data_IF_492895948986
#
_entry.id   IF_492895948986
#
_cell.length_a   1.000
_cell.length_b   1.000
_cell.length_c   1.000
_cell.angle_alpha   90.00
_cell.angle_beta   90.00
_cell.angle_gamma   90.00
#
_symmetry.space_group_name_H-M   'P 1'
#
loop_
_entity.id
_entity.type
_entity.pdbx_description
1 polymer ?
#
# COMPACT_ATOMS: atom_id res chain seq x y z
N UNK A 1 -2.49 -24.71 -24.26
CA UNK A 1 -1.81 -24.27 -23.32
C UNK A 1 -2.18 -25.08 -21.73
N UNK A 2 -0.81 -25.39 -21.57
CA UNK A 2 -0.16 -26.03 -20.50
C UNK A 2 -0.73 -25.19 -19.16
N UNK A 3 -0.89 -25.68 -17.98
CA UNK A 3 -1.47 -25.14 -16.73
C UNK A 3 -0.34 -24.23 -16.46
N UNK A 4 0.67 -24.61 -16.59
CA UNK A 4 2.09 -24.09 -15.76
C UNK A 4 2.42 -22.85 -16.59
N UNK A 5 2.59 -22.98 -17.95
CA UNK A 5 2.18 -21.65 -19.36
C UNK A 5 1.19 -20.78 -18.75
N UNK A 6 -0.05 -21.17 -18.31
CA UNK A 6 -0.32 -19.69 -18.04
C UNK A 6 -0.55 -19.16 -16.76
N UNK A 7 0.40 -20.03 -15.50
CA UNK A 7 0.41 -19.47 -14.42
C UNK A 7 1.74 -18.29 -14.86
N UNK A 8 2.70 -18.74 -15.43
CA UNK A 8 3.62 -17.68 -15.53
C UNK A 8 3.35 -16.59 -16.58
N UNK A 9 2.37 -16.48 -17.88
CA UNK A 9 1.94 -15.52 -18.09
C UNK A 9 1.16 -14.58 -17.14
N UNK A 10 0.04 -15.27 -16.30
CA UNK A 10 -0.90 -14.57 -15.57
C UNK A 10 -0.21 -13.87 -14.15
N UNK A 11 0.67 -14.43 -13.58
CA UNK A 11 1.87 -13.86 -12.34
C UNK A 11 2.39 -12.62 -12.89
N UNK A 12 3.27 -12.76 -13.99
CA UNK A 12 3.57 -11.91 -14.51
C UNK A 12 3.23 -10.46 -14.88
N UNK A 13 1.95 -10.77 -15.48
CA UNK A 13 0.83 -9.76 -15.50
C UNK A 13 0.09 -9.38 -14.66
N UNK A 14 0.14 -9.73 -13.26
CA UNK A 14 -0.45 -9.26 -12.26
C UNK A 14 1.01 -8.62 -11.50
N UNK A 15 2.03 -8.97 -11.73
CA UNK A 15 3.05 -7.70 -11.09
C UNK A 15 3.03 -6.72 -10.86
N UNK A 16 2.31 -5.45 -11.54
CA UNK A 16 1.64 -4.38 -11.35
C UNK A 16 0.82 -3.62 -11.00
N UNK A 17 0.31 -4.98 -9.99
CA UNK A 17 -0.65 -4.65 -9.33
C UNK A 17 0.15 -4.54 -7.91
N UNK A 18 0.23 -3.44 -7.28
CA UNK A 18 0.99 -2.41 -5.86
C UNK A 18 0.28 -3.37 -4.75
N UNK A 19 -0.60 -4.64 -4.92
CA UNK A 19 -0.80 -5.22 -3.28
C UNK A 19 -0.23 -5.71 -2.47
N UNK A 20 0.98 -5.93 -2.52
CA UNK A 20 2.04 -6.44 -2.26
C UNK A 20 3.66 -5.63 -2.33
N UNK A 21 3.85 -5.55 -0.86
CA UNK A 21 5.19 -5.27 -0.22
C UNK A 21 6.29 -6.42 -0.89
N UNK A 22 6.99 -6.43 -1.48
CA UNK A 22 7.83 -8.03 -2.16
C UNK A 22 8.62 -6.99 -1.38
N UNK A 23 9.70 -8.38 -0.82
CA UNK A 23 10.90 -8.30 -0.52
C UNK A 23 12.18 -7.94 -0.96
N UNK A 24 11.95 -7.80 -1.96
CA UNK A 24 12.94 -6.99 -3.29
C UNK A 24 14.44 -8.51 -3.38
N UNK A 25 14.45 -9.39 -2.57
CA UNK A 25 15.47 -10.07 -2.61
C UNK A 25 15.38 -10.88 -3.42
N UNK A 26 15.87 -11.21 -4.78
CA UNK A 26 16.06 -12.22 -5.67
C UNK A 26 17.53 -12.72 -5.34
N UNK A 27 17.36 -14.43 -4.43
CA UNK A 27 18.41 -15.33 -4.56
C UNK A 27 18.41 -16.26 -5.54
N UNK A 28 18.77 -16.15 -6.72
CA UNK A 28 18.77 -17.46 -7.59
C UNK A 28 19.14 -18.73 -6.69
N UNK A 29 18.73 -19.85 -7.58
CA UNK A 29 19.54 -21.14 -6.98
C UNK A 29 20.79 -21.30 -7.29
N UNK A 30 21.61 -21.64 -6.18
CA UNK A 30 22.99 -21.75 -6.56
C UNK A 30 23.46 -23.34 -5.90
N UNK A 31 23.55 -24.28 -6.77
CA UNK A 31 24.31 -25.82 -6.54
C UNK A 31 25.11 -25.65 -5.00
N UNK A 32 24.30 -26.66 -4.20
CA UNK A 32 25.42 -26.86 -3.03
C UNK A 32 24.65 -25.97 -1.64
N UNK A 33 23.53 -24.83 -1.94
CA UNK A 33 22.86 -24.06 -1.04
C UNK A 33 21.78 -25.03 -0.72
N UNK A 34 21.15 -24.80 0.37
CA UNK A 34 19.96 -25.19 1.09
C UNK A 34 19.43 -23.70 1.31
N UNK A 35 18.18 -23.56 1.10
CA UNK A 35 17.13 -22.83 0.75
C UNK A 35 17.02 -22.28 -0.52
N UNK A 36 15.83 -21.99 -0.97
CA UNK A 36 15.21 -21.12 -2.25
C UNK A 36 14.05 -19.56 -1.52
N UNK A 37 14.72 -18.62 -1.36
CA UNK A 37 13.81 -17.38 -1.47
C UNK A 37 12.48 -17.75 -2.36
N UNK A 38 11.67 -17.94 -2.16
CA UNK A 38 10.18 -18.67 -2.70
C UNK A 38 10.00 -17.27 -4.08
N UNK A 39 10.79 -16.27 -4.14
CA UNK A 39 10.50 -15.21 -4.64
C UNK A 39 11.15 -15.69 -6.10
N UNK A 40 11.56 -16.95 -6.48
CA UNK A 40 11.83 -17.93 -7.69
C UNK A 40 10.65 -18.29 -7.95
N UNK A 41 9.35 -18.62 -6.96
CA UNK A 41 8.54 -19.08 -8.33
C UNK A 41 6.89 -17.76 -7.87
N UNK A 42 7.12 -17.99 -9.36
CA UNK A 42 6.45 -16.87 -10.10
C UNK A 42 5.13 -16.72 -9.79
N UNK A 43 4.60 -15.59 -9.22
CA UNK A 43 3.21 -15.61 -9.19
C UNK A 43 2.79 -15.15 -7.46
N UNK A 44 4.41 -15.32 -6.33
CA UNK A 44 3.96 -15.36 -4.93
C UNK A 44 4.49 -14.15 -4.63
N UNK A 45 3.88 -13.05 -3.78
CA UNK A 45 4.16 -12.17 -2.77
C UNK A 45 4.06 -12.09 -1.32
N UNK A 46 4.19 -11.11 -0.84
CA UNK A 46 4.26 -10.97 0.63
C UNK A 46 3.00 -10.12 1.33
N UNK A 47 2.58 -10.30 1.98
CA UNK A 47 1.51 -9.38 3.05
C UNK A 47 1.64 -9.57 3.98
N UNK A 48 1.31 -8.73 5.24
CA UNK A 48 1.23 -8.62 5.75
C UNK A 48 -0.61 -8.76 6.90
N UNK A 49 -0.37 -9.69 7.98
CA UNK A 49 -1.61 -10.30 8.88
C UNK A 49 -1.67 -8.95 9.84
N UNK A 50 -3.07 -9.10 10.34
CA UNK A 50 -3.27 -7.98 11.26
C UNK A 50 -2.80 -8.53 12.76
N UNK A 51 -1.82 -9.21 12.80
CA UNK A 51 -0.98 -9.71 13.91
C UNK A 51 0.49 -9.16 13.62
N UNK A 52 1.03 -8.51 12.09
CA UNK A 52 2.18 -8.41 11.59
C UNK A 52 3.25 -9.17 11.10
N UNK A 53 2.36 -10.50 11.15
CA UNK A 53 2.89 -11.97 10.61
C UNK A 53 2.66 -11.74 8.96
N UNK A 54 4.41 -12.17 8.15
CA UNK A 54 4.43 -11.87 6.98
C UNK A 54 3.77 -13.21 6.44
N UNK A 55 2.97 -12.70 5.72
CA UNK A 55 1.87 -14.34 4.36
C UNK A 55 2.58 -14.18 3.16
N UNK A 56 2.68 -15.21 2.52
CA UNK A 56 2.79 -15.21 1.71
C UNK A 56 1.79 -15.94 0.37
N UNK A 57 1.12 -14.76 -0.53
CA UNK A 57 0.30 -15.19 -1.42
C UNK A 57 0.48 -15.29 -2.88
N UNK A 58 -0.63 -16.24 -3.44
CA UNK A 58 -0.56 -17.06 -4.65
C UNK A 58 -1.04 -15.75 -5.27
N UNK A 59 -0.06 -14.74 -5.92
CA UNK A 59 -0.96 -13.22 -6.75
C UNK A 59 -0.87 -13.69 -8.51
N UNK A 60 -1.80 -13.88 -8.91
CA UNK A 60 -2.82 -14.02 -10.03
C UNK A 60 -3.57 -13.05 -10.95
N UNK A 61 -3.81 -13.13 -12.26
CA UNK A 61 -5.01 -12.78 -13.08
C UNK A 61 -5.75 -14.14 -13.05
N UNK A 62 -7.10 -13.58 -12.94
CA UNK A 62 -7.60 -14.86 -13.88
C UNK A 62 -7.92 -14.87 -15.02
N UNK A 63 -7.42 -13.91 -15.50
CA UNK A 63 -7.49 -13.38 -16.86
C UNK A 63 -6.19 -12.46 -17.30
N UNK A 64 -5.21 -12.04 -18.26
CA UNK A 64 -4.97 -10.80 -18.53
C UNK A 64 -5.63 -10.65 -20.12
N UNK A 65 -6.78 -11.28 -20.59
CA UNK A 65 -7.44 -10.85 -21.44
C UNK A 65 -8.12 -9.50 -21.27
N UNK A 66 -8.55 -8.98 -21.88
CA UNK A 66 -9.41 -7.71 -21.66
C UNK A 66 -9.92 -6.57 -22.57
N UNK A 67 -11.18 -6.39 -22.33
CA UNK A 67 -11.88 -5.55 -23.02
C UNK A 67 -11.63 -4.05 -22.94
N UNK A 68 -11.13 -3.52 -21.64
CA UNK A 68 -11.08 -2.19 -21.92
C UNK A 68 -9.72 -2.21 -21.95
N UNK A 69 -9.60 -0.45 -23.04
CA UNK A 69 -8.13 -0.06 -23.26
C UNK A 69 -7.65 0.95 -22.64
N UNK A 70 -7.56 0.66 -20.91
CA UNK A 70 -6.89 1.60 -20.55
C UNK A 70 -5.02 2.04 -20.83
N UNK A 71 -5.20 3.01 -21.22
CA UNK A 71 -3.79 3.80 -21.56
C UNK A 71 -2.17 3.31 -21.00
N UNK A 72 -2.26 3.21 -20.13
CA UNK A 72 -1.15 2.93 -18.83
C UNK A 72 -0.80 1.24 -18.87
N UNK A 73 -1.96 0.02 -19.04
CA UNK A 73 -2.31 -0.75 -18.85
C UNK A 73 -1.14 -2.03 -19.79
N UNK A 74 -0.67 -2.75 -19.64
CA UNK A 74 -0.07 -4.02 -20.91
C UNK A 74 -0.67 -4.83 -20.96
N UNK A 75 -1.86 -5.03 -20.50
CA UNK A 75 -2.62 -6.13 -20.48
C UNK A 75 -3.94 -5.43 -21.12
N UNK A 76 -4.02 -4.21 -21.56
CA UNK A 76 -5.09 -2.60 -22.61
C UNK A 76 -5.59 -3.86 -23.92
N UNK A 77 -6.48 -3.88 -24.38
CA UNK A 77 -7.00 -4.40 -26.13
C UNK A 77 -6.11 -4.80 -26.79
N UNK A 78 -5.75 -3.61 -26.95
CA UNK A 78 -5.02 -2.80 -28.23
C UNK A 78 -3.33 -3.29 -28.05
N UNK A 79 -2.94 -3.88 -27.37
CA UNK A 79 -1.66 -4.41 -27.12
C UNK A 79 -1.71 -6.44 -27.47
N UNK A 80 -0.91 -6.20 -28.03
CA UNK A 80 -0.26 -7.26 -28.66
C UNK A 80 0.52 -8.30 -27.72
N UNK A 81 -0.43 -8.53 -26.64
CA UNK A 81 0.72 -9.62 -25.24
C UNK A 81 0.17 -10.78 -25.83
N UNK A 82 1.05 -12.10 -24.96
CA UNK A 82 0.33 -12.72 -25.02
C UNK A 82 -1.00 -13.49 -24.35
N UNK A 83 -2.13 -13.73 -24.26
CA UNK A 83 -3.42 -13.56 -23.32
C UNK A 83 -3.60 -15.26 -23.00
N UNK A 84 -3.70 -15.14 -21.64
CA UNK A 84 -4.80 -16.57 -20.74
C UNK A 84 -5.57 -16.05 -20.25
N UNK A 85 -5.80 -17.63 -19.94
CA UNK A 85 -7.16 -17.18 -18.95
C UNK A 85 -7.35 -18.58 -18.22
N UNK A 86 -7.96 -18.72 -17.09
CA UNK A 86 -7.73 -19.91 -16.12
C UNK A 86 -9.12 -20.13 -16.16
N UNK A 87 -9.60 -21.43 -15.97
CA UNK A 87 -10.69 -21.97 -16.18
C UNK A 87 -11.44 -21.71 -14.15
N UNK A 88 -12.10 -21.17 -13.73
CA UNK A 88 -12.05 -21.12 -12.38
C UNK A 88 -11.77 -22.46 -11.33
N UNK A 89 -12.25 -23.82 -12.12
CA UNK A 89 -11.52 -25.03 -11.74
C UNK A 89 -9.92 -24.96 -11.34
N UNK A 90 -9.30 -24.55 -12.68
CA UNK A 90 -8.33 -24.64 -12.65
C UNK A 90 -7.30 -23.88 -11.50
N UNK A 91 -7.82 -22.65 -11.89
CA UNK A 91 -7.49 -21.78 -10.29
C UNK A 91 -7.59 -22.12 -9.01
N UNK A 92 -8.46 -23.08 -8.82
CA UNK A 92 -8.63 -23.47 -7.05
C UNK A 92 -7.80 -24.30 -7.50
N UNK A 93 -7.71 -25.08 -8.00
CA UNK A 93 -6.72 -26.25 -8.18
C UNK A 93 -5.20 -25.94 -8.17
N UNK A 94 -4.81 -24.92 -8.38
CA UNK A 94 -3.89 -24.32 -8.75
C UNK A 94 -3.71 -23.81 -7.36
N UNK A 95 -4.53 -23.03 -6.31
CA UNK A 95 -4.36 -22.25 -5.28
C UNK A 95 -4.22 -23.39 -4.04
N UNK A 96 -4.78 -24.74 -4.20
CA UNK A 96 -5.13 -25.66 -3.18
C UNK A 96 -3.51 -26.28 -3.57
N UNK A 97 -3.19 -26.63 -4.74
CA UNK A 97 -1.60 -27.72 -4.77
C UNK A 97 -0.68 -26.61 -4.08
N UNK A 98 -0.93 -25.62 -4.29
CA UNK A 98 0.40 -24.50 -3.64
C UNK A 98 0.11 -24.30 -2.40
N UNK A 99 -0.82 -24.55 -1.54
CA UNK A 99 -1.18 -24.38 -0.23
C UNK A 99 -1.25 -25.47 0.26
N UNK A 100 -0.74 -26.76 -0.32
CA UNK A 100 -0.88 -28.28 0.33
C UNK A 100 0.90 -28.43 0.78
N UNK A 101 1.27 -27.62 -0.49
CA UNK A 101 3.09 -27.26 -0.42
C UNK A 101 3.67 -26.51 0.61
N UNK A 102 2.98 -26.46 1.26
CA UNK A 102 3.32 -25.08 2.14
C UNK A 102 3.68 -23.90 1.40
N UNK A 103 3.70 -22.91 -0.11
CA UNK A 103 4.45 -22.24 -0.73
C UNK A 103 3.42 -21.38 -0.43
N UNK A 104 2.17 -21.21 -0.35
CA UNK A 104 1.57 -19.76 -0.10
C UNK A 104 0.54 -20.02 1.20
N UNK A 105 0.10 -18.86 1.72
CA UNK A 105 -0.60 -18.93 2.83
C UNK A 105 -2.32 -18.43 2.69
N UNK A 106 -2.41 -17.92 1.55
CA UNK A 106 -3.59 -17.43 0.87
C UNK A 106 -3.79 -16.84 -0.54
N UNK A 107 -4.26 -16.39 -1.51
CA UNK A 107 -4.77 -16.41 -3.09
C UNK A 107 -5.35 -14.64 -2.76
N UNK A 108 -4.36 -13.78 -3.52
CA UNK A 108 -4.90 -12.71 -4.59
C UNK A 108 -4.96 -12.67 -5.43
N UNK A 109 -6.35 -12.31 -6.26
CA UNK A 109 -7.12 -13.05 -7.39
C UNK A 109 -7.34 -11.29 -7.75
N UNK A 110 -7.17 -11.04 -8.66
CA UNK A 110 -7.34 -9.75 -9.92
C UNK A 110 -7.60 -10.37 -11.06
N UNK A 111 -8.06 -9.54 -11.81
CA UNK A 111 -8.43 -9.95 -13.38
C UNK A 111 -8.19 -9.06 -14.54
N UNK A 112 -8.09 -9.24 -15.60
CA UNK A 112 -8.41 -8.15 -16.93
C UNK A 112 -10.06 -8.62 -16.83
N UNK A 113 -10.53 -7.57 -17.98
CA UNK A 113 -12.22 -8.09 -17.92
C UNK A 113 -12.60 -8.20 -19.11
N UNK A 114 -13.19 -10.01 -18.83
CA UNK A 114 -13.24 -10.73 -20.02
C UNK A 114 -15.02 -10.15 -20.63
N UNK A 115 -14.99 -9.90 -21.83
CA UNK A 115 -16.44 -9.58 -22.44
C UNK A 115 -17.15 -8.66 -21.72
N UNK A 116 -17.46 -8.62 -20.26
CA UNK A 116 -18.35 -7.96 -19.14
C UNK A 116 -18.04 -7.80 -17.98
N UNK A 117 -17.72 -6.55 -17.36
CA UNK A 117 -17.45 -6.86 -15.89
C UNK A 117 -18.19 -7.97 -14.85
N UNK A 118 -19.90 -7.98 -15.17
CA UNK A 118 -20.31 -9.09 -14.61
C UNK A 118 -19.79 -10.32 -15.01
N UNK A 119 -19.40 -10.63 -15.95
CA UNK A 119 -19.24 -12.17 -16.63
C UNK A 119 -17.78 -12.83 -16.18
N UNK A 120 -16.81 -10.85 -15.66
CA UNK A 120 -15.50 -11.71 -15.29
C UNK A 120 -15.76 -12.16 -13.55
N UNK A 121 -16.63 -11.14 -13.15
CA UNK A 121 -17.17 -11.15 -11.53
C UNK A 121 -17.75 -12.77 -11.01
N UNK A 122 -18.11 -13.18 -12.42
CA UNK A 122 -18.88 -14.38 -12.13
C UNK A 122 -17.91 -15.80 -11.96
N UNK A 123 -17.09 -15.63 -12.80
CA UNK A 123 -16.13 -16.61 -12.93
C UNK A 123 -15.11 -16.51 -11.82
N UNK A 124 -14.79 -15.46 -11.17
CA UNK A 124 -13.88 -15.01 -9.94
C UNK A 124 -14.54 -15.61 -8.84
N UNK A 125 -15.76 -15.08 -8.58
CA UNK A 125 -16.79 -15.72 -7.52
C UNK A 125 -16.88 -17.56 -7.58
N UNK A 126 -16.93 -18.01 -8.64
CA UNK A 126 -17.17 -19.46 -8.96
C UNK A 126 -15.87 -19.90 -8.71
N UNK A 127 -14.14 -19.87 -8.65
CA UNK A 127 -13.73 -19.93 -8.44
C UNK A 127 -13.20 -20.04 -6.56
N UNK A 128 -13.97 -18.89 -6.18
CA UNK A 128 -13.50 -18.82 -4.47
C UNK A 128 -14.63 -19.43 -3.94
N UNK A 129 -15.73 -19.73 -4.38
CA UNK A 129 -17.02 -21.05 -4.22
C UNK A 129 -16.30 -22.36 -4.41
N UNK A 130 -15.63 -22.44 -5.19
CA UNK A 130 -15.11 -24.08 -5.66
C UNK A 130 -13.75 -24.22 -4.42
N UNK A 131 -12.82 -22.95 -4.37
CA UNK A 131 -12.40 -22.82 -3.16
C UNK A 131 -12.89 -23.06 -1.29
N UNK A 132 -13.86 -22.30 -0.90
CA UNK A 132 -14.21 -22.00 0.22
C UNK A 132 -15.42 -23.29 0.47
N UNK A 133 -16.29 -23.98 -0.46
CA UNK A 133 -17.58 -24.32 -0.03
C UNK A 133 -16.87 -26.11 -0.67
N UNK A 134 -15.80 -26.35 -1.67
CA UNK A 134 -15.56 -27.65 -2.15
C UNK A 134 -14.04 -28.06 -1.62
N UNK A 135 -13.20 -26.83 -1.61
CA UNK A 135 -11.85 -27.38 -0.96
C UNK A 135 -11.81 -27.03 0.61
N UNK A 136 -13.06 -26.90 0.66
CA UNK A 136 -12.80 -25.55 2.43
C UNK A 136 -11.36 -24.88 2.95
N UNK A 137 -11.25 -24.27 1.78
CA UNK A 137 -10.02 -23.50 1.95
C UNK A 137 -10.03 -22.17 2.80
N UNK A 138 -9.43 -22.94 3.95
CA UNK A 138 -9.28 -21.27 5.27
C UNK A 138 -8.67 -20.36 5.21
N UNK A 139 -7.89 -20.59 3.99
CA UNK A 139 -6.64 -19.26 3.98
C UNK A 139 -6.96 -18.11 3.04
N UNK A 140 -6.15 -17.19 3.20
CA UNK A 140 -6.73 -15.73 3.21
C UNK A 140 -6.78 -15.46 2.08
N UNK A 141 -7.78 -15.07 1.48
CA UNK A 141 -8.44 -14.44 -0.06
C UNK A 141 -8.20 -12.87 0.03
N UNK A 142 -7.83 -12.29 -1.04
CA UNK A 142 -7.72 -10.43 -1.13
C UNK A 142 -8.17 -10.82 -2.76
N UNK A 143 -9.56 -10.75 -2.84
CA UNK A 143 -9.90 -10.43 -4.40
C UNK A 143 -10.23 -8.56 -4.64
N UNK A 144 -9.69 -8.61 -6.01
CA UNK A 144 -10.20 -7.00 -6.80
C UNK A 144 -11.36 -7.33 -7.42
N UNK A 145 -12.13 -6.31 -7.06
CA UNK A 145 -13.90 -6.07 -7.63
C UNK A 145 -13.91 -5.60 -8.61
N UNK A 146 -14.20 -6.18 -9.76
CA UNK A 146 -14.01 -5.21 -11.21
C UNK A 146 -14.80 -4.02 -10.82
N UNK A 147 -14.28 -2.88 -11.32
CA UNK A 147 -15.22 -1.47 -11.60
C UNK A 147 -16.26 -1.81 -12.50
N UNK A 148 -17.79 -1.53 -12.54
CA UNK A 148 -18.94 -1.50 -13.28
C UNK A 148 -19.68 -2.86 -13.52
N UNK A 149 -19.08 -3.93 -12.30
CA UNK A 149 -19.84 -4.96 -11.94
C UNK A 149 -21.26 -4.84 -11.10
N UNK A 150 -22.32 -5.82 -11.48
CA UNK A 150 -23.62 -5.52 -10.19
C UNK A 150 -23.21 -5.81 -9.20
N UNK A 151 -24.17 -4.69 -8.34
CA UNK A 151 -23.30 -4.51 -6.97
C UNK A 151 -23.79 -6.04 -6.11
N UNK A 152 -24.36 -6.66 -6.62
CA UNK A 152 -24.89 -7.99 -6.36
C UNK A 152 -23.82 -8.92 -6.08
N UNK A 153 -23.19 -8.86 -7.18
CA UNK A 153 -21.72 -9.90 -7.44
C UNK A 153 -20.82 -9.58 -6.72
N UNK A 154 -20.57 -8.22 -6.49
CA UNK A 154 -19.54 -7.58 -5.67
C UNK A 154 -20.35 -8.06 -3.76
N UNK A 155 -21.29 -7.76 -3.83
CA UNK A 155 -22.11 -8.11 -2.19
C UNK A 155 -21.21 -10.10 -2.27
N UNK A 156 -21.40 -10.86 -2.94
CA UNK A 156 -21.48 -12.51 -3.10
C UNK A 156 -20.05 -12.58 -3.52
N UNK A 157 -18.99 -12.11 -3.61
CA UNK A 157 -17.82 -11.93 -3.75
C UNK A 157 -17.41 -11.22 -2.11
N UNK A 158 -17.85 -10.23 -1.24
CA UNK A 158 -17.15 -9.83 -0.28
C UNK A 158 -17.70 -11.14 0.57
N UNK A 159 -18.54 -12.10 0.27
CA UNK A 159 -18.76 -13.29 1.31
C UNK A 159 -17.94 -14.13 1.28
N UNK A 160 -16.86 -14.38 0.27
CA UNK A 160 -15.97 -14.87 -0.55
C UNK A 160 -14.42 -14.56 0.12
N UNK A 161 -14.41 -13.75 0.07
CA UNK A 161 -13.25 -13.38 0.21
C UNK A 161 -12.80 -12.56 1.73
N UNK A 162 -11.67 -12.38 2.19
CA UNK A 162 -11.56 -11.94 3.31
C UNK A 162 -11.79 -10.61 3.17
N UNK A 163 -10.41 -9.66 2.33
CA UNK A 163 -10.35 -8.47 1.77
C UNK A 163 -10.77 -7.99 0.23
N UNK A 164 -11.19 -6.88 0.35
CA UNK A 164 -11.50 -6.40 -1.15
C UNK A 164 -10.69 -5.66 -1.32
N UNK A 165 -10.71 -5.19 -2.82
CA UNK A 165 -10.35 -3.68 -3.61
C UNK A 165 -10.76 -3.59 -4.72
N UNK A 166 -10.91 -2.26 -4.73
CA UNK A 166 -11.52 -1.41 -5.49
C UNK A 166 -10.79 -0.25 -6.30
N UNK A 167 -9.55 -0.69 -7.33
CA UNK A 167 -8.55 0.43 -7.58
C UNK A 167 -8.96 2.02 -8.04
N UNK A 168 -8.57 2.67 -7.73
CA UNK A 168 -9.27 4.17 -8.07
C UNK A 168 -8.51 4.48 -9.69
N UNK A 169 -7.37 3.95 -9.36
CA UNK A 169 -6.41 3.97 -10.51
C UNK A 169 -5.73 5.23 -11.01
N UNK A 170 -6.62 6.57 -11.30
CA UNK A 170 -6.00 7.84 -11.44
C UNK A 170 -6.43 9.11 -10.65
N UNK A 171 -6.05 9.62 -9.78
CA UNK A 171 -6.16 10.61 -8.52
C UNK A 171 -7.45 11.53 -9.14
N UNK A 172 -7.31 12.24 -10.38
CA UNK A 172 -8.43 12.84 -10.93
C UNK A 172 -9.61 12.54 -11.82
N UNK A 173 -10.16 13.16 -12.12
CA UNK A 173 -11.54 12.75 -13.04
C UNK A 173 -11.11 12.67 -14.86
N UNK A 174 -10.47 13.99 -14.59
CA UNK A 174 -10.10 14.15 -16.33
C UNK A 174 -9.27 12.89 -16.11
N UNK A 175 -8.12 12.63 -15.30
CA UNK A 175 -6.83 11.11 -15.61
C UNK A 175 -7.82 10.48 -16.01
N UNK A 176 -8.92 10.24 -15.36
CA UNK A 176 -9.30 8.63 -15.49
C UNK A 176 -9.95 8.49 -16.65
N UNK A 177 -10.66 9.52 -17.15
CA UNK A 177 -11.32 9.58 -18.94
C UNK A 177 -10.19 9.93 -19.84
N UNK A 178 -9.17 10.52 -19.86
CA UNK A 178 -7.91 10.83 -20.48
C UNK A 178 -7.65 8.74 -20.97
N UNK A 179 -6.93 8.07 -19.50
CA UNK A 179 -6.39 7.48 -19.89
C UNK A 179 -7.30 6.08 -19.43
N UNK A 180 -8.31 5.94 -18.83
CA UNK A 180 -9.12 4.75 -18.54
C UNK A 180 -10.53 5.03 -19.27
N UNK A 181 -10.73 5.23 -20.54
CA UNK A 181 -11.90 5.77 -20.77
C UNK A 181 -13.61 4.22 -20.66
N UNK A 182 -12.98 3.55 -20.58
CA UNK A 182 -13.90 2.44 -20.32
C UNK A 182 -14.46 1.77 -18.66
N UNK A 183 -13.51 3.42 -17.79
CA UNK A 183 -13.61 3.37 -16.52
C UNK A 183 -14.88 4.78 -16.16
N UNK A 184 -15.67 4.71 -15.56
CA UNK A 184 -16.45 5.29 -14.72
C UNK A 184 -15.96 5.83 -13.21
N UNK A 185 -15.65 6.62 -12.15
CA UNK A 185 -15.81 7.19 -11.24
C UNK A 185 -16.73 6.76 -10.34
N UNK A 186 -17.88 6.71 -10.71
CA UNK A 186 -19.53 6.22 -10.52
C UNK A 186 -19.06 4.93 -10.01
N UNK A 187 -18.48 3.58 -11.00
CA UNK A 187 -18.68 2.74 -11.56
C UNK A 187 -17.15 2.42 -10.50
N UNK A 188 -16.28 2.60 -9.71
CA UNK A 188 -15.74 2.52 -8.88
C UNK A 188 -15.98 2.82 -7.45
N UNK A 189 -16.48 4.28 -7.15
CA UNK A 189 -17.14 4.56 -5.66
C UNK A 189 -18.41 4.07 -5.29
N UNK A 190 -19.19 3.23 -6.36
CA UNK A 190 -20.15 2.83 -5.87
C UNK A 190 -19.88 1.33 -5.10
N UNK A 191 -19.06 0.10 -5.74
CA UNK A 191 -18.41 -0.85 -5.17
C UNK A 191 -17.78 -0.34 -3.43
N UNK A 192 -17.55 0.64 -3.68
CA UNK A 192 -16.52 0.88 -1.94
C UNK A 192 -17.78 1.30 -0.97
N UNK A 193 -18.58 1.79 -1.85
CA UNK A 193 -19.19 2.51 -0.51
C UNK A 193 -20.46 1.12 0.10
N UNK A 194 -20.87 -0.07 -1.18
CA UNK A 194 -21.49 -1.30 -0.67
C UNK A 194 -20.36 -2.24 0.34
N UNK A 195 -18.73 -2.18 -0.01
CA UNK A 195 -18.47 -2.93 0.70
C UNK A 195 -18.07 -2.23 2.27
N UNK A 196 -17.77 -0.59 2.51
CA UNK A 196 -17.76 -0.35 3.57
C UNK A 196 -19.02 -0.65 3.99
N UNK A 197 -20.33 -0.20 3.84
CA UNK A 197 -21.75 -0.63 4.22
C UNK A 197 -21.69 -1.98 4.98
N UNK A 198 -21.35 -3.57 3.84
CA UNK A 198 -21.72 -4.36 4.42
C UNK A 198 -20.51 -5.38 5.38
N UNK A 199 -19.32 -4.66 4.87
CA UNK A 199 -18.51 -4.01 6.23
C UNK A 199 -18.63 -4.26 7.70
N UNK A 200 -19.31 -2.89 7.45
CA UNK A 200 -19.87 -2.56 9.02
C UNK A 200 -21.17 -2.88 9.47
N UNK A 201 -21.95 -3.52 8.95
CA UNK A 201 -23.62 -4.13 9.08
C UNK A 201 -22.68 -5.59 9.74
N UNK A 202 -22.18 -6.75 8.78
CA UNK A 202 -21.49 -7.83 9.10
C UNK A 202 -20.97 -7.58 10.46
N UNK A 203 -20.12 -6.95 11.01
CA UNK A 203 -19.25 -6.40 12.10
C UNK A 203 -20.49 -6.34 13.51
N UNK A 204 -21.55 -5.69 12.63
CA UNK A 204 -22.68 -5.04 13.78
C UNK A 204 -23.70 -6.05 14.20
N UNK A 205 -24.05 -7.50 13.07
CA UNK A 205 -24.55 -8.45 13.32
C UNK A 205 -23.56 -9.51 13.78
N UNK A 206 -22.59 -9.65 13.94
CA UNK A 206 -21.47 -10.69 14.58
C UNK A 206 -21.39 -9.91 16.10
N UNK A 207 -21.38 -8.91 16.18
CA UNK A 207 -21.16 -8.64 17.92
C UNK A 207 -22.68 -8.99 18.78
N UNK A 208 -24.05 -9.35 17.91
CA UNK A 208 -24.93 -9.53 18.28
C UNK A 208 -25.54 -10.98 18.17
N UNK A 209 -25.00 -11.78 16.50
CA UNK A 209 -25.29 -13.22 16.49
C UNK A 209 -23.99 -13.58 15.97
N UNK A 210 -23.83 -15.10 17.22
CA UNK A 210 -22.35 -15.42 16.61
C UNK A 210 -22.19 -16.25 15.69
N UNK A 211 -23.22 -16.46 14.67
CA UNK A 211 -23.29 -17.42 13.09
C UNK A 211 -23.80 -16.35 11.66
N UNK A 212 -23.36 -14.73 12.31
CA UNK A 212 -23.84 -14.39 11.46
C UNK A 212 -23.38 -13.98 10.22
N UNK A 213 -23.37 -13.88 8.81
CA UNK A 213 -22.31 -14.25 7.35
C UNK A 213 -20.70 -13.17 8.02
N UNK A 214 -20.29 -13.45 7.77
CA UNK A 214 -18.97 -13.12 7.37
C UNK A 214 -18.58 -12.12 6.46
N UNK A 215 -18.48 -10.64 6.30
CA UNK A 215 -18.34 -10.12 5.14
C UNK A 215 -17.42 -9.15 5.26
N UNK A 216 -16.08 -9.42 3.92
CA UNK A 216 -14.83 -9.12 3.89
C UNK A 216 -14.22 -8.46 5.19
N UNK A 217 -13.89 -9.38 5.77
CA UNK A 217 -13.55 -9.15 7.48
C UNK A 217 -12.00 -8.23 7.89
N UNK A 218 -10.98 -8.45 6.60
CA UNK A 218 -9.91 -7.63 6.41
C UNK A 218 -10.32 -6.56 5.63
N UNK A 219 -11.30 -6.05 5.58
CA UNK A 219 -11.91 -4.30 5.06
C UNK A 219 -11.28 -4.52 3.69
N UNK A 220 -11.40 -3.19 3.22
CA UNK A 220 -11.20 -2.64 1.91
C UNK A 220 -10.25 -1.75 2.11
N UNK A 221 -9.31 -2.19 0.57
CA UNK A 221 -7.87 -0.87 -0.03
C UNK A 221 -8.30 -0.61 -1.54
N UNK A 222 -7.38 -0.13 -1.49
CA UNK A 222 -7.59 0.64 -2.85
C UNK A 222 -6.01 0.92 -3.70
N UNK A 223 -5.78 1.04 -4.76
CA UNK A 223 -4.12 1.23 -5.58
C UNK A 223 -4.80 2.55 -6.35
N UNK A 224 -3.56 3.09 -6.43
CA UNK A 224 -3.79 4.19 -7.78
C UNK A 224 -2.31 4.67 -8.11
N UNK A 225 -2.24 5.21 -9.01
CA UNK A 225 -1.28 5.12 -9.96
C UNK A 225 -0.50 6.64 -9.97
N UNK A 226 1.15 6.76 -9.84
CA UNK A 226 1.48 7.91 -8.99
C UNK A 226 2.30 8.44 -10.47
N UNK A 227 2.66 9.59 -10.76
CA UNK A 227 3.87 9.81 -11.95
C UNK A 227 2.62 9.53 -13.44
N UNK A 228 1.64 8.88 -13.57
CA UNK A 228 0.66 8.63 -14.68
C UNK A 228 0.47 10.07 -15.37
N UNK A 229 0.03 11.03 -14.33
CA UNK A 229 -0.91 11.95 -14.77
C UNK A 229 0.11 13.52 -14.03
N UNK A 230 -0.12 14.68 -14.59
CA UNK A 230 0.78 15.98 -13.48
C UNK A 230 -0.22 16.22 -12.85
N UNK A 231 -0.77 15.36 -11.77
CA UNK A 231 -1.18 14.97 -10.42
C UNK A 231 -0.48 15.61 -9.36
N UNK A 232 -0.35 16.49 -8.87
CA UNK A 232 0.06 17.01 -8.01
C UNK A 232 -0.06 16.07 -6.09
N UNK A 233 1.44 16.09 -5.27
CA UNK A 233 1.04 15.11 -4.37
C UNK A 233 -0.09 15.48 -3.09
N UNK A 234 -0.14 16.70 -3.18
CA UNK A 234 -1.22 17.79 -2.22
C UNK A 234 -2.78 17.02 -2.94
N UNK A 235 -2.85 17.16 -4.15
CA UNK A 235 -4.16 16.49 -4.74
C UNK A 235 -4.49 15.12 -4.34
N UNK A 236 -3.27 14.06 -4.49
CA UNK A 236 -2.99 13.15 -3.99
C UNK A 236 -3.49 12.15 -2.94
N UNK A 237 -3.11 13.22 -1.85
CA UNK A 237 -3.14 13.26 -0.49
C UNK A 237 -4.07 13.66 0.40
N UNK A 238 -4.76 14.71 -0.60
CA UNK A 238 -6.44 15.33 0.04
C UNK A 238 -7.24 13.82 -0.61
N UNK A 239 -7.27 13.79 -1.54
CA UNK A 239 -7.77 12.51 -2.16
C UNK A 239 -7.90 11.12 -1.36
N UNK A 240 -6.64 10.76 -0.86
CA UNK A 240 -6.60 10.21 0.03
C UNK A 240 -7.14 10.30 1.47
N UNK A 241 -7.03 11.21 2.16
CA UNK A 241 -7.28 11.16 3.25
C UNK A 241 -8.95 11.31 3.03
N UNK A 242 -9.81 11.80 2.18
CA UNK A 242 -11.23 11.53 2.13
C UNK A 242 -11.89 10.41 1.37
N UNK A 243 -10.81 9.20 1.04
CA UNK A 243 -11.37 8.15 0.71
C UNK A 243 -11.19 7.32 2.46
N UNK A 244 -10.18 7.32 3.13
CA UNK A 244 -9.89 6.96 4.25
C UNK A 244 -11.19 7.55 5.38
N UNK A 245 -11.60 8.35 5.05
CA UNK A 245 -12.96 9.08 5.60
C UNK A 245 -14.20 8.70 5.55
N UNK A 246 -14.41 8.82 4.42
CA UNK A 246 -15.35 8.37 3.36
C UNK A 246 -15.90 6.80 3.27
N UNK A 247 -14.96 5.91 2.77
CA UNK A 247 -14.84 4.90 2.31
C UNK A 247 -14.47 3.94 4.09
N UNK A 248 -13.68 4.34 4.49
CA UNK A 248 -13.01 3.60 6.33
C UNK A 248 -12.13 1.86 5.49
N UNK A 249 -11.39 2.83 4.46
CA UNK A 249 -10.32 2.07 3.70
C UNK A 249 -9.10 1.65 4.74
N UNK A 250 -8.73 0.38 4.95
CA UNK A 250 -7.70 0.04 5.88
C UNK A 250 -6.29 0.13 4.81
N UNK A 251 -6.17 0.42 3.65
CA UNK A 251 -5.15 1.06 2.73
C UNK A 251 -5.17 1.74 1.73
N UNK A 252 -4.77 2.69 1.75
CA UNK A 252 -4.53 3.63 0.12
C UNK A 252 -2.89 2.67 -0.53
N UNK A 253 -2.62 2.37 -1.66
CA UNK A 253 -1.57 1.39 -1.74
C UNK A 253 -1.03 3.05 -3.13
N UNK A 254 -0.11 3.22 -3.12
CA UNK A 254 0.74 4.05 -4.49
C UNK A 254 1.63 3.02 -5.26
N UNK A 255 1.46 3.42 -6.10
CA UNK A 255 2.66 2.46 -7.92
C UNK A 255 3.25 3.80 -8.60
N UNK A 256 4.11 4.13 -8.28
CA UNK A 256 5.17 4.78 -9.66
C UNK A 256 5.03 4.32 -11.03
N UNK A 257 4.11 4.97 -11.99
CA UNK A 257 4.43 4.43 -12.75
C UNK A 257 5.30 3.94 -13.63
N UNK A 258 5.07 2.81 -14.14
CA UNK A 258 6.44 2.38 -15.32
C UNK A 258 6.19 2.33 -16.59
N UNK A 259 6.43 3.06 -17.57
CA UNK A 259 6.37 2.80 -19.00
C UNK A 259 6.65 1.50 -19.19
N UNK A 260 5.38 1.15 -19.95
CA UNK A 260 5.42 -0.43 -20.43
C UNK A 260 5.07 0.03 -21.35
N UNK A 261 4.18 1.29 -21.99
CA UNK A 261 3.50 0.98 -23.60
C UNK A 261 3.44 2.58 -24.23
N UNK A 262 4.06 2.67 -25.07
CA UNK A 262 4.64 3.82 -26.28
C UNK A 262 2.55 4.47 -26.15
N UNK A 263 2.80 5.97 -25.24
CA UNK A 263 1.69 6.69 -25.78
C UNK A 263 1.52 8.07 -25.55
N UNK A 264 1.59 9.43 -26.72
CA UNK A 264 1.56 10.47 -26.40
C UNK A 264 0.90 10.98 -25.23
N UNK A 265 0.15 10.47 -24.44
CA UNK A 265 -0.70 10.69 -23.38
C UNK A 265 -0.03 10.36 -21.87
N UNK A 266 1.82 9.61 -21.81
CA UNK A 266 1.77 8.86 -21.03
C UNK A 266 3.41 9.83 -21.10
N UNK A 267 3.95 9.97 -19.78
CA UNK A 267 5.35 9.55 -20.01
C UNK A 267 5.98 8.46 -20.80
N UNK A 268 7.24 9.37 -21.47
CA UNK A 268 8.02 8.62 -22.50
C UNK A 268 8.56 7.01 -21.92
N UNK A 269 8.89 5.72 -23.10
CA UNK A 269 9.61 4.80 -22.01
C UNK A 269 10.57 5.04 -21.14
N UNK A 270 11.52 5.79 -21.94
CA UNK A 270 12.94 6.34 -21.62
C UNK A 270 12.86 6.95 -19.51
N UNK A 271 11.40 7.75 -19.17
CA UNK A 271 11.25 8.06 -17.84
C UNK A 271 11.16 6.90 -16.85
N UNK A 272 12.02 7.29 -16.30
CA UNK A 272 12.25 6.44 -14.62
C UNK A 272 10.99 6.94 -13.82
N UNK A 273 10.75 5.35 -13.11
CA UNK A 273 9.36 5.46 -12.74
C UNK A 273 9.19 6.71 -11.54
N UNK A 274 8.87 7.23 -11.08
CA UNK A 274 8.91 7.86 -9.82
C UNK A 274 9.13 7.54 -7.86
N UNK A 275 9.72 6.16 -8.08
CA UNK A 275 10.23 5.68 -7.15
C UNK A 275 9.99 6.44 -5.36
N UNK A 276 10.63 7.53 -5.90
CA UNK A 276 10.67 9.02 -4.53
C UNK A 276 9.54 9.08 -4.06
N UNK A 277 8.67 9.83 -5.18
CA UNK A 277 7.88 10.45 -5.10
C UNK A 277 6.68 9.21 -4.17
N UNK A 278 6.52 8.06 -4.55
CA UNK A 278 6.23 7.21 -4.55
C UNK A 278 5.75 6.99 -2.94
N UNK A 279 7.44 6.59 -2.72
CA UNK A 279 8.23 6.31 -0.74
C UNK A 279 7.55 7.59 -0.05
N UNK A 280 7.53 9.08 -0.79
CA UNK A 280 7.14 9.96 0.40
C UNK A 280 5.72 10.48 0.31
N UNK A 281 4.92 9.84 -0.44
CA UNK A 281 3.54 9.85 -0.58
C UNK A 281 2.86 8.44 0.45
N UNK A 282 4.06 7.52 0.53
CA UNK A 282 3.61 6.33 1.57
C UNK A 282 4.22 6.84 2.99
N UNK A 283 5.24 7.76 2.88
CA UNK A 283 5.36 8.48 4.58
C UNK A 283 4.47 9.18 4.89
N UNK A 284 3.92 9.89 3.91
CA UNK A 284 2.74 11.11 4.33
C UNK A 284 1.19 10.43 4.68
N UNK A 285 0.74 8.95 3.62
CA UNK A 285 0.06 8.40 4.35
C UNK A 285 0.34 7.73 5.98
N UNK A 286 1.31 7.40 6.38
CA UNK A 286 1.32 7.08 7.77
C UNK A 286 1.15 7.83 8.64
N UNK A 287 1.79 9.23 8.31
CA UNK A 287 1.08 10.65 9.15
C UNK A 287 -0.14 10.73 9.40
N UNK A 288 -0.79 10.42 8.07
CA UNK A 288 -2.36 11.03 8.27
C UNK A 288 -2.92 9.35 9.12
N UNK A 289 -2.45 8.36 9.05
CA UNK A 289 -3.22 7.50 9.59
C UNK A 289 -2.78 6.96 10.90
N UNK A 290 -1.39 7.39 11.86
CA UNK A 290 -1.08 7.27 13.08
C UNK A 290 -0.43 8.02 13.52
N UNK A 291 -0.35 9.10 13.25
CA UNK A 291 0.27 10.46 13.73
C UNK A 291 -0.75 11.74 13.68
N UNK A 292 -1.91 11.52 13.43
CA UNK A 292 -3.01 12.78 13.63
C UNK A 292 -2.73 13.37 13.08
N UNK A 293 -1.62 14.08 11.68
CA UNK A 293 -1.67 14.73 10.75
C UNK A 293 -2.92 15.00 9.58
N UNK A 294 -3.21 15.79 9.12
CA UNK A 294 -4.00 16.24 8.11
C UNK A 294 -3.33 16.46 6.72
N UNK A 295 -3.80 15.88 5.37
CA UNK A 295 -3.50 16.23 4.11
C UNK A 295 -2.72 18.06 3.95
N UNK A 296 -3.79 18.89 4.62
CA UNK A 296 -3.68 19.87 4.40
C UNK A 296 -2.22 20.67 5.61
N UNK A 297 -2.14 19.86 6.45
CA UNK A 297 -1.16 20.52 6.91
C UNK A 297 0.45 20.27 6.71
N UNK A 298 0.71 19.09 5.96
CA UNK A 298 1.81 18.80 4.66
C UNK A 298 2.12 19.17 3.86
N UNK A 299 0.77 19.75 3.42
CA UNK A 299 0.87 20.26 1.78
C UNK A 299 -0.22 21.57 1.40
N UNK A 300 0.68 22.60 1.00
CA UNK A 300 -0.43 23.89 0.49
C UNK A 300 -0.37 23.77 -1.24
N UNK A 301 -1.06 25.28 -1.36
CA UNK A 301 -0.64 25.93 -2.82
C UNK A 301 0.44 26.21 -3.40
N UNK A 302 1.30 26.54 -2.46
CA UNK A 302 2.44 27.33 -2.53
C UNK A 302 3.71 25.88 -2.60
N UNK A 303 3.73 24.79 -2.06
CA UNK A 303 4.31 23.45 -1.73
C UNK A 303 3.14 22.54 -2.50
N UNK A 304 2.94 21.97 -3.68
CA UNK A 304 2.16 21.26 -4.10
C UNK A 304 2.38 20.24 -3.88
N UNK A 305 4.15 19.63 -3.68
CA UNK A 305 4.57 18.28 -3.99
C UNK A 305 5.37 18.29 -2.70
N UNK A 306 5.97 16.91 -2.53
CA UNK A 306 6.90 16.44 -1.46
C UNK A 306 8.50 17.19 -1.77
N UNK A 307 8.80 17.38 -1.14
CA UNK A 307 10.98 17.58 -0.91
C UNK A 307 11.25 16.37 -0.99
N UNK A 308 11.99 16.04 -2.45
CA UNK A 308 12.57 14.82 -2.59
C UNK A 308 13.73 14.55 -1.74
N UNK A 309 14.40 15.64 -0.81
CA UNK A 309 15.58 15.50 -0.01
C UNK A 309 15.03 15.20 1.39
N UNK A 310 14.28 15.47 1.83
CA UNK A 310 14.01 14.55 3.08
C UNK A 310 11.99 14.35 3.40
N UNK A 311 12.24 13.55 4.52
CA UNK A 311 10.85 13.36 4.51
C UNK A 311 9.67 14.12 4.79
N UNK A 312 8.06 13.73 4.50
CA UNK A 312 7.50 14.61 5.05
C UNK A 312 7.28 15.39 6.32
N UNK A 313 7.67 14.38 7.17
CA UNK A 313 7.71 14.56 8.80
C UNK A 313 8.63 15.78 9.44
N UNK A 314 9.69 15.95 8.60
CA UNK A 314 11.03 16.33 8.55
C UNK A 314 10.82 18.05 8.00
N UNK A 315 10.09 17.94 6.94
CA UNK A 315 9.58 19.41 5.67
C UNK A 315 8.98 20.03 6.50
N UNK A 316 7.95 19.56 7.34
CA UNK A 316 6.50 19.55 7.85
C UNK A 316 7.37 20.83 9.29
N UNK A 317 8.45 19.69 9.49
CA UNK A 317 9.00 20.54 11.24
C UNK A 317 9.59 21.62 10.78
N UNK A 318 10.44 21.72 9.77
CA UNK A 318 11.03 22.69 9.22
C UNK A 318 10.36 23.80 8.83
N UNK A 319 8.97 23.67 8.79
CA UNK A 319 8.10 24.69 8.14
C UNK A 319 7.48 25.30 9.04
N UNK A 320 7.83 24.76 10.40
CA UNK A 320 7.22 25.05 11.82
C UNK A 320 7.82 25.34 13.13
N UNK A 321 9.18 25.79 12.64
CA UNK A 321 10.35 25.89 13.60
C UNK A 321 9.90 26.65 14.72
N UNK A 322 9.11 27.48 14.62
CA UNK A 322 8.16 28.03 15.71
C UNK A 322 7.69 27.37 16.57
N UNK A 323 7.41 26.07 16.75
CA UNK A 323 6.70 25.09 17.41
C UNK A 323 7.87 24.00 18.00
N UNK A 324 9.37 24.44 17.98
CA UNK A 324 10.23 23.88 18.08
C UNK A 324 11.53 24.30 18.58
N UNK A 325 12.06 23.87 19.84
CA UNK A 325 12.32 22.85 20.53
C UNK A 325 10.99 22.20 21.35
N UNK A 326 10.47 21.13 21.65
CA UNK A 326 9.60 20.48 22.43
C UNK A 326 9.84 20.14 23.47
N UNK A 327 9.92 20.26 24.74
CA UNK A 327 10.47 19.26 25.76
C UNK A 327 9.72 18.47 26.45
N UNK A 328 10.61 17.40 26.51
CA UNK A 328 10.38 15.93 26.27
C UNK A 328 8.98 16.06 27.70
N UNK A 329 9.63 16.91 28.65
CA UNK A 329 9.13 16.26 30.12
C UNK A 329 7.33 16.34 30.45
N UNK A 330 7.24 17.52 29.23
CA UNK A 330 6.03 18.05 29.34
C UNK A 330 5.19 18.14 28.09
N UNK A 331 5.63 18.12 27.15
CA UNK A 331 4.70 17.83 25.70
C UNK A 331 3.46 16.22 26.10
N UNK A 332 2.77 16.87 25.39
CA UNK A 332 1.49 15.88 25.26
C UNK A 332 1.58 14.83 24.07
N UNK A 333 0.96 13.75 23.96
CA UNK A 333 1.05 12.90 22.84
C UNK A 333 1.22 13.32 21.55
N UNK A 334 0.03 13.86 20.90
CA UNK A 334 0.45 15.09 20.17
C UNK A 334 1.42 15.64 19.62
N UNK A 335 1.27 16.75 20.21
CA UNK A 335 2.86 17.07 20.50
C UNK A 335 4.03 16.46 19.98
N UNK A 336 4.42 15.21 20.56
CA UNK A 336 5.48 14.17 20.52
C UNK A 336 5.47 13.87 19.14
N UNK A 337 4.51 13.48 18.97
CA UNK A 337 4.40 12.91 17.79
C UNK A 337 4.46 13.58 16.13
N UNK A 338 4.25 14.85 16.44
CA UNK A 338 4.46 16.00 15.60
C UNK A 338 6.43 16.16 15.24
N UNK A 339 7.59 15.91 16.15
CA UNK A 339 8.41 16.06 16.32
C UNK A 339 9.55 14.71 15.31
N UNK A 340 10.25 15.04 14.29
CA UNK A 340 11.06 14.09 13.69
C UNK A 340 11.43 13.06 14.17
N UNK A 341 11.43 12.31 14.26
CA UNK A 341 12.20 10.55 14.58
C UNK A 341 11.60 10.18 15.95
N UNK A 342 10.50 10.79 16.14
CA UNK A 342 9.38 10.10 17.13
C UNK A 342 8.57 9.34 16.67
N UNK A 343 7.75 8.25 16.89
CA UNK A 343 6.91 7.34 16.48
C UNK A 343 5.70 7.01 17.70
N UNK A 344 5.18 6.60 17.05
CA UNK A 344 3.68 6.23 18.04
C UNK A 344 4.11 5.60 18.88
N UNK A 345 5.09 4.61 18.95
CA UNK A 345 5.81 3.50 20.00
C UNK A 345 6.34 4.62 21.07
N UNK A 346 7.26 5.49 20.58
CA UNK A 346 8.42 5.77 20.95
C UNK A 346 7.64 7.26 22.01
N UNK A 347 6.59 7.88 21.20
CA UNK A 347 5.90 8.53 22.25
C UNK A 347 5.38 8.47 23.62
N UNK A 348 4.50 7.12 23.55
CA UNK A 348 3.50 6.56 24.27
C UNK A 348 4.57 5.92 25.36
N UNK A 349 5.67 5.11 25.05
CA UNK A 349 7.29 5.22 25.62
C UNK A 349 7.50 6.77 26.87
N UNK A 350 7.74 8.00 25.94
CA UNK A 350 8.05 8.35 26.20
C UNK A 350 7.03 9.39 27.67
N UNK A 351 5.91 9.33 27.42
CA UNK A 351 4.78 9.79 28.19
C UNK A 351 4.62 8.77 29.59
N UNK A 352 5.08 7.18 28.85
CA UNK A 352 4.87 6.13 30.03
C UNK A 352 6.24 6.64 31.38
N UNK A 353 7.64 6.57 30.58
CA UNK A 353 8.75 6.81 31.18
C UNK A 353 8.75 7.90 32.13
N UNK A 354 8.53 8.99 31.75
CA UNK A 354 9.25 10.72 32.63
C UNK A 354 7.98 10.51 33.73
N UNK A 355 6.79 9.62 33.79
CA UNK A 355 6.09 9.74 35.09
C UNK A 355 7.47 8.84 36.39
N UNK A 356 8.24 8.29 35.98
CA UNK A 356 9.12 7.32 36.46
C UNK A 356 10.30 8.13 36.73
N UNK A 357 10.72 9.60 36.26
CA UNK A 357 12.05 10.07 36.21
C UNK A 357 11.92 10.85 35.43
N UNK A 358 13.66 11.68 35.42
CA UNK A 358 13.55 12.73 34.60
C UNK A 358 14.45 11.42 33.04
N UNK A 359 14.07 12.10 31.87
CA UNK A 359 14.71 11.50 30.75
C UNK A 359 15.65 12.51 30.31
N UNK A 360 16.79 12.01 29.96
CA UNK A 360 18.10 12.15 28.78
C UNK A 360 18.13 11.66 27.65
N UNK A 361 18.67 12.35 26.62
CA UNK A 361 18.71 11.88 25.20
C UNK A 361 19.07 10.51 25.01
N UNK A 362 20.17 9.75 26.42
CA UNK A 362 20.42 8.64 25.95
C UNK A 362 19.28 7.54 26.15
N UNK A 363 18.47 8.10 27.50
CA UNK A 363 17.00 7.40 27.58
C UNK A 363 16.06 7.12 25.70
N UNK A 364 16.07 8.44 25.46
CA UNK A 364 15.37 8.39 24.09
C UNK A 364 15.70 7.78 23.10
N UNK A 365 16.84 6.73 23.16
CA UNK A 365 17.23 6.61 22.04
C UNK A 365 16.49 4.78 22.69
N UNK A 366 16.51 4.54 23.97
CA UNK A 366 16.34 3.57 24.73
C UNK A 366 14.92 3.16 24.77
N UNK A 367 14.24 4.37 24.68
CA UNK A 367 12.62 4.09 24.39
C UNK A 367 12.31 4.15 22.82
N UNK A 368 13.25 3.98 21.56
CA UNK A 368 13.02 3.73 20.81
C UNK A 368 12.55 4.92 19.42
N UNK A 369 13.47 6.16 20.33
CA UNK A 369 13.26 7.45 19.44
C UNK A 369 14.72 7.62 18.23
N UNK A 370 14.18 8.13 17.18
CA UNK A 370 15.32 8.23 15.98
C UNK A 370 16.35 9.29 16.55
N UNK A 371 17.35 9.06 17.57
CA UNK A 371 17.78 10.23 17.83
C UNK A 371 18.16 11.40 17.13
N UNK A 372 19.08 10.66 15.87
CA UNK A 372 19.88 11.45 14.90
C UNK A 372 18.66 12.27 14.24
N UNK A 373 17.63 12.77 14.11
CA UNK A 373 16.38 13.42 13.43
C UNK A 373 15.97 14.09 15.04
N UNK A 374 15.54 13.40 15.82
CA UNK A 374 14.26 14.03 16.91
C UNK A 374 15.37 15.39 17.75
N UNK A 375 16.81 15.23 17.78
CA UNK A 375 17.75 16.21 18.53
C UNK A 375 17.47 17.59 18.29
N UNK A 376 17.61 18.21 16.94
CA UNK A 376 17.29 19.35 16.81
C UNK A 376 15.77 19.87 17.03
N UNK A 377 15.00 18.72 16.98
CA UNK A 377 13.59 19.72 17.83
C UNK A 377 13.07 19.05 18.56
N UNK A 378 13.83 18.87 19.77
CA UNK A 378 13.48 18.15 21.72
C UNK A 378 14.70 19.06 22.79
N UNK A 379 13.76 19.30 23.59
CA UNK A 379 14.83 19.53 24.58
C UNK A 379 14.64 18.43 26.04
N UNK A 380 15.40 17.85 26.65
CA UNK A 380 15.48 17.17 28.01
C UNK A 380 15.69 18.22 28.79
N UNK A 381 14.56 17.73 29.70
CA UNK A 381 14.99 19.22 31.22
C UNK A 381 15.61 20.42 31.25
N UNK A 382 14.87 20.99 29.97
CA UNK A 382 15.36 22.54 29.57
C UNK A 382 16.63 22.40 28.73
N UNK A 383 17.17 21.39 28.51
CA UNK A 383 19.16 21.21 27.77
C UNK A 383 18.41 20.42 26.21
N UNK A 384 19.09 21.23 25.69
CA UNK A 384 19.40 20.99 23.77
C UNK A 384 20.10 19.69 24.02
N UNK A 385 20.52 18.87 23.19
CA UNK A 385 21.52 17.71 22.85
C UNK A 385 22.70 18.46 22.80
N UNK A 386 23.93 17.62 23.18
CA UNK A 386 25.61 18.14 23.63
C UNK A 386 25.77 18.93 22.09
N UNK A 387 26.62 19.93 21.61
CA UNK A 387 27.20 20.28 20.55
C UNK A 387 26.04 21.06 19.49
N UNK A 388 24.86 20.54 19.54
CA UNK A 388 23.93 21.32 18.48
C UNK A 388 24.15 22.86 18.38
N UNK A 389 24.37 23.18 17.20
CA UNK A 389 23.64 24.46 16.80
C UNK A 389 22.78 24.79 15.93
N UNK A 390 21.85 25.14 16.86
CA UNK A 390 20.63 25.61 16.22
C UNK A 390 20.66 26.69 15.18
N UNK A 391 20.74 26.44 14.09
CA UNK A 391 20.49 27.30 12.82
C UNK A 391 19.49 26.27 11.80
N UNK A 392 18.76 27.00 11.11
CA UNK A 392 17.88 26.06 9.98
C UNK A 392 18.65 25.78 8.76
N UNK A 393 19.85 26.08 8.10
CA UNK A 393 20.56 25.43 7.22
C UNK A 393 21.57 24.71 7.69
N UNK A 394 22.18 24.59 8.91
CA UNK A 394 23.15 23.41 9.51
C UNK A 394 21.44 22.10 9.56
N UNK A 395 20.37 22.41 10.45
CA UNK A 395 19.52 21.18 10.80
C UNK A 395 18.99 20.85 9.23
N UNK A 396 18.70 21.35 8.38
CA UNK A 396 18.47 21.01 6.91
C UNK A 396 20.06 19.93 6.57
N UNK A 397 21.02 20.77 6.37
CA UNK A 397 21.97 19.91 6.20
C UNK A 397 21.89 18.42 6.59
N UNK A 398 22.23 18.25 8.27
CA UNK A 398 22.56 17.17 8.96
C UNK A 398 21.36 16.71 8.43
N UNK A 399 19.97 16.91 7.94
CA UNK A 399 18.89 16.07 8.40
C UNK A 399 19.05 14.96 6.72
N UNK A 400 19.26 16.18 5.72
CA UNK A 400 19.62 15.80 4.50
C UNK A 400 21.16 14.68 4.49
N UNK A 401 22.14 14.99 5.05
CA UNK A 401 22.78 13.80 5.50
C UNK A 401 22.21 12.27 5.83
N UNK A 402 21.34 12.59 6.72
CA UNK A 402 20.75 11.83 7.78
C UNK A 402 20.25 10.57 6.64
N UNK A 403 19.26 11.07 6.16
CA UNK A 403 18.60 10.75 4.95
C UNK A 403 19.10 9.76 3.60
N UNK A 404 20.12 10.37 3.29
CA UNK A 404 21.45 9.55 2.36
C UNK A 404 21.69 9.21 2.95
N UNK A 405 22.28 8.78 3.83
CA UNK A 405 22.93 7.37 4.50
C UNK A 405 21.56 6.22 4.97
N UNK A 406 20.20 6.82 5.11
CA UNK A 406 19.15 5.78 5.05
C UNK A 406 18.78 5.43 3.28
N UNK A 407 18.81 5.77 1.95
CA UNK A 407 18.90 5.62 0.71
C UNK A 407 19.86 4.42 0.18
N UNK A 408 19.91 3.48 0.18
CA UNK A 408 20.47 2.51 -0.59
C UNK A 408 21.52 3.25 -1.82
N UNK A 409 22.68 3.55 -1.87
CA UNK A 409 23.18 3.97 -3.00
C UNK A 409 23.03 2.97 -4.04
N UNK A 410 22.10 3.52 -4.82
CA UNK A 410 22.35 3.02 -6.44
C UNK A 410 21.23 1.27 -6.58
N UNK A 411 20.39 1.33 -7.28
CA UNK A 411 19.02 0.87 -7.37
C UNK A 411 18.09 0.55 -6.14
N UNK A 412 17.22 1.83 -6.61
CA UNK A 412 16.19 1.94 -5.28
C UNK A 412 15.25 0.59 -5.26
N UNK A 413 15.82 -0.54 -4.39
CA UNK A 413 14.74 -1.75 -4.47
C UNK A 413 13.90 -0.92 -3.37
N UNK A 414 12.37 -0.92 -3.43
CA UNK A 414 10.92 -0.83 -2.50
C UNK A 414 11.52 -1.27 -1.08
N UNK A 415 12.12 -0.49 -0.11
CA UNK A 415 11.77 -0.09 0.88
C UNK A 415 10.34 -0.47 1.89
N UNK A 416 10.48 -1.57 2.48
CA UNK A 416 9.64 -1.88 3.47
C UNK A 416 9.44 -0.93 4.41
N UNK A 417 8.28 -0.05 4.86
CA UNK A 417 8.24 0.51 5.83
C UNK A 417 8.75 0.26 7.26
N UNK A 418 8.95 -1.07 7.31
CA UNK A 418 9.38 -1.94 8.18
C UNK A 418 10.85 -2.03 8.67
N UNK A 419 11.86 -1.70 7.62
CA UNK A 419 13.29 -1.64 7.52
C UNK A 419 13.58 -0.39 8.01
N UNK A 420 12.85 0.71 8.32
CA UNK A 420 13.08 2.26 9.49
C UNK A 420 12.88 1.66 11.13
N UNK A 421 12.68 0.71 11.01
CA UNK A 421 12.33 0.39 12.64
C UNK A 421 13.11 -1.10 12.89
N UNK A 422 14.25 -1.23 12.74
CA UNK A 422 15.32 -1.77 13.53
C UNK A 422 16.29 -1.20 14.37
#
# INVERSE_FOLDING_TARGET
MELLDKLAILSDAAKYDAACTSSGVRRGFRPGMIGNTTSSIAGCCHSFSADGRCITLLKVLLSNACVYDCKYCVNRRSNDTRRAAFTPRELAELTIGFYRRNYIEGLFLSSGVLRSPDYTMELMIRALRILREEYRFNGYIHAKAIPGAALELVRQLGLLADRLSVNIELPSQQGLQTLAPDKSREAILRPMGLIRDGTAQSKAELAKYRHAPVFAPAGQSTQLIVGATDDSDRHILHLTESLYRKFRLKRVFYSAYVPVVENSLLPSLDTKPPLLREHRLYQADWLLRFYGFQASELLDEAHPDFDTRLDPKCSWALAHLEQFPVEVMRADLETLLRVPGVGPVSARRIVSARRCGTLRFEDLKKLGVVVKRAQYFLLCDGRAAPGLRFSPATIVQQLEAVERGLLPSGEMQQLSLFDAVG
#
